data_IF_125678305854
#
_entry.id   IF_125678305854
#
_cell.length_a   1.000
_cell.length_b   1.000
_cell.length_c   1.000
_cell.angle_alpha   90.00
_cell.angle_beta   90.00
_cell.angle_gamma   90.00
#
_symmetry.space_group_name_H-M   'P 1'
#
loop_
_entity.id
_entity.type
_entity.pdbx_description
1 polymer ?
#
# COMPACT_ATOMS: atom_id res chain seq x y z
N UNK A 1 6.97 -28.54 55.61
CA UNK A 1 7.43 -28.93 53.89
C UNK A 1 7.24 -27.39 53.30
N UNK A 2 8.21 -27.33 52.64
CA UNK A 2 8.36 -25.95 51.65
C UNK A 2 7.99 -26.45 50.17
N UNK A 3 6.73 -25.64 49.46
CA UNK A 3 6.33 -25.74 48.28
C UNK A 3 6.87 -24.27 47.79
N UNK A 4 7.17 -24.30 46.84
CA UNK A 4 8.03 -22.76 45.92
C UNK A 4 6.69 -22.16 45.11
N UNK A 5 6.60 -20.73 45.31
CA UNK A 5 5.90 -20.01 44.33
C UNK A 5 6.69 -20.20 42.72
N UNK A 6 5.86 -20.31 42.11
CA UNK A 6 5.72 -20.68 40.61
C UNK A 6 5.59 -18.93 40.18
N UNK A 7 6.30 -18.60 39.44
CA UNK A 7 6.64 -17.06 39.11
C UNK A 7 6.50 -17.48 37.72
N UNK A 8 5.05 -17.38 37.20
CA UNK A 8 5.03 -17.25 35.63
C UNK A 8 5.42 -16.25 34.99
N UNK A 9 6.95 -16.21 34.14
CA UNK A 9 7.39 -15.33 32.95
C UNK A 9 6.09 -15.18 31.99
N UNK A 10 6.01 -14.38 31.28
CA UNK A 10 5.37 -14.09 30.56
C UNK A 10 6.50 -13.33 29.66
N UNK A 11 6.51 -14.36 28.66
CA UNK A 11 7.42 -13.64 28.06
C UNK A 11 6.87 -12.40 26.57
N UNK A 12 7.00 -11.23 26.40
CA UNK A 12 6.99 -10.26 25.72
C UNK A 12 7.44 -10.57 24.08
N UNK A 13 6.77 -11.44 23.44
CA UNK A 13 7.34 -11.02 21.82
C UNK A 13 7.29 -10.22 21.69
N UNK A 14 8.53 -9.85 21.38
CA UNK A 14 9.37 -8.43 20.73
C UNK A 14 8.42 -8.47 19.29
N UNK A 15 7.67 -7.58 18.65
CA UNK A 15 7.20 -7.25 17.55
C UNK A 15 8.64 -7.03 16.83
N UNK A 16 9.17 -7.99 15.77
CA UNK A 16 10.17 -8.09 15.08
C UNK A 16 9.96 -6.73 14.46
N UNK A 17 11.05 -5.72 13.62
CA UNK A 17 10.83 -4.57 12.54
C UNK A 17 11.23 -5.10 11.38
N UNK A 18 9.94 -5.99 10.80
CA UNK A 18 10.25 -6.64 9.89
C UNK A 18 9.95 -5.87 8.59
N UNK A 19 11.25 -5.60 8.19
CA UNK A 19 11.03 -4.76 7.15
C UNK A 19 9.99 -4.25 6.14
N UNK A 20 9.00 -3.26 6.30
CA UNK A 20 7.63 -3.18 5.50
C UNK A 20 8.27 -2.66 3.89
N UNK A 21 7.24 -2.89 3.45
CA UNK A 21 7.18 -2.07 2.48
C UNK A 21 6.32 -0.59 2.02
N UNK A 22 6.07 0.91 1.68
CA UNK A 22 5.79 2.05 2.13
C UNK A 22 4.92 2.10 0.56
N UNK A 23 3.95 2.62 0.68
CA UNK A 23 3.30 3.30 -0.67
C UNK A 23 2.14 4.15 -0.61
N UNK A 24 2.16 5.13 -1.32
CA UNK A 24 1.37 6.09 -1.39
C UNK A 24 0.79 5.81 -2.57
N UNK A 25 -0.82 5.51 -2.37
CA UNK A 25 -1.94 6.20 -3.54
C UNK A 25 -2.45 7.45 -3.79
N UNK A 26 -2.71 7.97 -5.03
CA UNK A 26 -3.45 9.16 -5.20
C UNK A 26 -4.61 9.51 -5.98
N UNK A 27 -5.56 9.90 -5.57
CA UNK A 27 -6.85 9.45 -6.71
C UNK A 27 -6.81 10.65 -7.79
N UNK A 28 -6.63 11.99 -7.37
CA UNK A 28 -6.44 13.19 -8.02
C UNK A 28 -5.37 13.98 -8.54
N UNK A 29 -4.29 13.67 -8.32
CA UNK A 29 -2.94 14.08 -8.57
C UNK A 29 -2.10 12.62 -9.47
N UNK A 30 -1.70 13.26 -10.45
CA UNK A 30 -1.20 12.44 -11.39
C UNK A 30 0.52 12.46 -11.48
N UNK A 31 1.24 13.26 -10.89
CA UNK A 31 2.32 13.30 -11.18
C UNK A 31 2.83 13.09 -9.50
N UNK A 32 2.12 12.76 -8.41
CA UNK A 32 2.58 12.10 -7.18
C UNK A 32 3.08 13.65 -6.95
N UNK A 33 2.65 14.90 -7.14
CA UNK A 33 2.59 16.43 -6.64
C UNK A 33 1.47 16.63 -5.66
N UNK A 34 1.13 16.17 -4.49
CA UNK A 34 0.01 16.46 -4.15
C UNK A 34 0.10 17.96 -3.24
N UNK A 35 -1.33 18.60 -3.25
CA UNK A 35 -2.05 19.89 -2.86
C UNK A 35 -2.60 19.76 -1.77
N UNK A 36 -3.34 21.04 -1.39
CA UNK A 36 -4.16 21.14 -0.22
C UNK A 36 -5.93 20.64 -0.57
N UNK A 37 -5.68 19.73 -1.88
CA UNK A 37 -7.08 19.48 -2.17
C UNK A 37 -6.88 17.90 -2.11
N UNK A 38 -5.52 17.09 -2.11
CA UNK A 38 -5.53 16.08 -2.66
C UNK A 38 -5.87 14.77 -1.58
N UNK A 39 -6.56 13.88 -2.47
CA UNK A 39 -6.99 12.66 -1.68
C UNK A 39 -5.92 11.78 -2.05
N UNK A 40 -5.31 10.92 -0.92
CA UNK A 40 -4.73 10.00 -0.98
C UNK A 40 -4.51 8.80 0.10
N UNK A 41 -4.12 7.72 -0.24
CA UNK A 41 -4.01 6.58 1.24
C UNK A 41 -2.51 5.92 1.04
N UNK A 42 -1.86 5.84 2.70
CA UNK A 42 -1.08 5.60 2.10
C UNK A 42 -1.04 3.75 2.91
N UNK A 43 -0.25 3.04 2.43
CA UNK A 43 -0.31 1.69 2.50
C UNK A 43 0.87 1.12 3.02
N UNK A 44 0.75 0.14 3.73
CA UNK A 44 1.90 -0.48 4.51
C UNK A 44 2.04 -2.12 4.47
N UNK A 45 2.82 -3.42 4.12
CA UNK A 45 2.62 -4.20 4.40
C UNK A 45 4.35 -4.86 4.39
N UNK A 46 4.27 -6.13 5.01
CA UNK A 46 5.28 -6.76 5.06
C UNK A 46 5.46 -7.96 4.08
N UNK A 47 4.50 -8.16 3.49
CA UNK A 47 3.46 -9.92 2.55
C UNK A 47 3.84 -9.11 1.11
N UNK A 48 3.99 -9.89 0.66
CA UNK A 48 4.63 -9.92 -0.97
C UNK A 48 3.02 -10.33 -1.77
N UNK A 49 2.01 -10.25 -1.35
CA UNK A 49 1.11 -10.43 -2.11
C UNK A 49 0.28 -9.64 -3.32
N UNK A 50 -0.80 -10.01 -3.56
CA UNK A 50 -1.43 -9.62 -4.53
C UNK A 50 -2.88 -8.88 -3.79
N UNK A 51 -2.79 -7.15 -3.70
CA UNK A 51 -3.90 -6.54 -3.34
C UNK A 51 -4.72 -6.05 -4.20
N UNK A 52 -6.05 -6.34 -4.15
CA UNK A 52 -6.74 -5.22 -5.28
C UNK A 52 -7.18 -4.37 -4.02
N UNK A 53 -7.77 -3.10 -5.02
CA UNK A 53 -8.80 -1.59 -4.22
C UNK A 53 -9.92 -2.34 -4.31
N UNK A 54 -10.80 -1.54 -3.16
CA UNK A 54 -11.59 -1.64 -3.00
C UNK A 54 -12.33 -3.35 -2.31
N UNK A 55 -11.03 -3.97 -2.26
CA UNK A 55 -11.12 -5.41 -1.31
C UNK A 55 -10.68 -5.26 -0.06
N UNK A 56 -10.90 -6.17 0.61
CA UNK A 56 -10.06 -6.26 2.10
C UNK A 56 -8.85 -6.77 1.73
N UNK A 57 -8.03 -5.78 2.52
CA UNK A 57 -6.20 -6.20 2.36
C UNK A 57 -5.85 -6.32 3.68
N UNK A 58 -6.01 -7.83 3.90
CA UNK A 58 -5.31 -8.50 5.29
C UNK A 58 -4.16 -8.16 5.30
N UNK A 59 -3.58 -7.81 6.34
CA UNK A 59 -2.01 -7.41 6.83
C UNK A 59 -1.33 -6.19 6.34
N UNK A 60 -2.46 -5.19 5.87
CA UNK A 60 -1.89 -4.04 5.10
C UNK A 60 -2.39 -3.47 6.17
N UNK A 61 -1.73 -2.07 6.89
CA UNK A 61 -2.24 -0.63 7.38
C UNK A 61 -2.53 0.12 6.35
N UNK A 62 -3.38 0.46 6.67
CA UNK A 62 -3.60 1.79 5.48
C UNK A 62 -4.31 2.64 6.21
N UNK A 63 -4.01 4.14 6.18
CA UNK A 63 -4.20 5.64 6.03
C UNK A 63 -4.93 6.07 4.71
N UNK A 64 -6.14 6.64 5.33
CA UNK A 64 -6.90 7.57 4.18
C UNK A 64 -7.48 9.13 4.29
N UNK A 65 -6.15 9.80 3.26
CA UNK A 65 -5.83 11.24 4.08
C UNK A 65 -7.06 12.17 2.85
N UNK A 66 -8.07 13.11 3.29
CA UNK A 66 -8.48 13.96 2.06
C UNK A 66 -8.06 15.63 2.66
N UNK A 67 -8.30 16.70 1.58
CA UNK A 67 -7.92 17.97 1.82
C UNK A 67 -6.54 18.16 2.12
N UNK A 68 -5.35 17.53 1.43
CA UNK A 68 -4.12 17.66 1.68
C UNK A 68 -3.55 16.90 2.62
N UNK A 69 -4.45 16.22 3.69
CA UNK A 69 -3.73 15.33 4.26
C UNK A 69 -4.57 16.17 6.07
N UNK A 70 -5.41 17.03 5.91
CA UNK A 70 -6.45 17.28 7.31
C UNK A 70 -7.26 16.95 7.99
N UNK A 71 -7.94 15.39 7.05
CA UNK A 71 -8.55 14.36 7.69
C UNK A 71 -8.22 13.39 7.53
N UNK A 72 -7.70 12.48 8.53
CA UNK A 72 -8.25 10.83 8.26
C UNK A 72 -9.40 10.15 8.70
N UNK A 73 -9.93 9.53 7.55
CA UNK A 73 -11.35 8.94 7.20
C UNK A 73 -10.68 7.42 7.61
N UNK A 74 -9.71 6.68 8.01
CA UNK A 74 -9.28 5.81 7.36
C UNK A 74 -9.67 4.86 6.32
N UNK A 75 -9.08 3.69 5.77
CA UNK A 75 -9.45 2.79 4.44
C UNK A 75 -11.27 2.34 4.59
N UNK A 76 -11.52 3.37 4.36
CA UNK A 76 -13.15 2.75 4.18
C UNK A 76 -13.39 3.75 3.01
N UNK A 77 -14.70 3.33 1.92
CA UNK A 77 -15.23 3.67 0.79
C UNK A 77 -14.62 3.22 -0.36
N UNK A 78 -14.69 3.70 -1.66
CA UNK A 78 -14.16 3.34 -3.08
C UNK A 78 -13.08 4.61 -3.26
N UNK A 79 -12.43 4.66 -2.74
CA UNK A 79 -10.68 4.92 -2.91
C UNK A 79 -10.27 4.31 -4.18
N UNK A 80 -10.16 5.51 -5.54
CA UNK A 80 -9.95 5.03 -7.10
C UNK A 80 -8.23 6.03 -6.77
N UNK A 81 -7.44 5.14 -6.54
CA UNK A 81 -6.11 5.13 -7.21
C UNK A 81 -5.71 5.51 -9.24
N UNK A 82 -5.13 7.22 -9.20
CA UNK A 82 -4.76 6.98 -10.67
C UNK A 82 -3.05 7.43 -10.19
N UNK A 83 -2.45 7.52 -9.47
CA UNK A 83 -0.97 7.58 -9.46
C UNK A 83 -0.81 6.62 -7.91
N UNK A 84 0.62 6.38 -8.26
CA UNK A 84 1.08 5.48 -6.87
C UNK A 84 2.86 6.10 -6.70
N UNK A 85 3.14 6.09 -5.37
CA UNK A 85 4.28 6.60 -5.13
C UNK A 85 5.11 5.20 -4.03
N UNK A 86 5.84 4.94 -4.90
CA UNK A 86 6.67 3.72 -4.01
C UNK A 86 7.68 4.67 -3.62
N UNK A 87 7.83 4.24 -2.01
CA UNK A 87 8.70 4.61 -1.40
C UNK A 87 10.22 4.20 -1.31
N UNK A 88 11.13 4.78 -0.10
CA UNK A 88 12.19 3.65 0.29
C UNK A 88 11.73 2.06 0.35
N UNK A 89 13.12 1.49 -0.06
CA UNK A 89 12.96 -0.04 0.39
C UNK A 89 11.72 -0.87 -0.08
N UNK A 90 10.91 -0.11 -1.57
CA UNK A 90 9.65 -0.75 -1.65
C UNK A 90 10.06 -0.53 -3.39
N UNK A 91 9.98 -1.96 -3.90
CA UNK A 91 9.29 -2.28 -4.89
C UNK A 91 7.92 -2.21 -5.42
N UNK A 92 7.31 -1.85 -6.56
CA UNK A 92 6.01 -2.56 -6.72
C UNK A 92 6.03 -3.04 -8.45
N UNK A 93 5.04 -4.02 -8.26
CA UNK A 93 4.20 -4.21 -9.79
C UNK A 93 2.88 -3.90 -9.87
N UNK A 94 2.84 -3.03 -10.34
CA UNK A 94 1.30 -2.42 -10.82
C UNK A 94 0.29 -3.24 -12.19
N UNK A 95 -0.81 -3.00 -11.62
CA UNK A 95 -1.59 -3.78 -12.64
C UNK A 95 -2.92 -2.89 -13.30
N UNK A 96 -3.41 -2.62 -13.55
CA UNK A 96 -4.61 -2.01 -14.42
C UNK A 96 -6.07 -3.08 -14.55
N UNK A 97 -6.17 -4.38 -14.16
CA UNK A 97 -6.85 -5.59 -13.85
C UNK A 97 -6.71 -6.04 -12.10
N UNK A 98 -8.02 -6.45 -11.99
CA UNK A 98 -8.28 -7.05 -9.98
C UNK A 98 -6.98 -8.12 -10.02
N UNK A 99 -7.11 -8.36 -9.05
CA UNK A 99 -6.07 -9.60 -8.60
C UNK A 99 -4.66 -9.40 -9.36
N UNK A 100 -4.28 -8.91 -9.61
CA UNK A 100 -2.57 -8.97 -10.23
C UNK A 100 -2.56 -9.49 -11.39
N UNK A 101 -3.43 -9.39 -12.62
CA UNK A 101 -4.04 -10.14 -13.90
C UNK A 101 -3.21 -9.16 -14.87
N UNK A 102 -3.29 -9.62 -15.88
CA UNK A 102 -2.45 -9.06 -17.21
C UNK A 102 -1.04 -8.54 -17.22
N UNK A 103 -1.00 -7.50 -17.66
CA UNK A 103 0.68 -6.90 -17.80
C UNK A 103 0.92 -5.92 -16.41
N UNK A 104 1.99 -6.25 -15.72
CA UNK A 104 2.48 -5.92 -14.84
C UNK A 104 3.50 -4.23 -15.35
N UNK A 105 3.11 -2.94 -14.52
CA UNK A 105 4.10 -1.83 -14.73
C UNK A 105 5.14 -2.39 -13.44
N UNK A 106 6.26 -2.12 -13.32
CA UNK A 106 7.04 -2.56 -12.36
C UNK A 106 7.98 -1.31 -11.82
N UNK A 107 8.12 -0.86 -10.75
CA UNK A 107 9.09 0.37 -10.75
C UNK A 107 9.73 0.25 -9.33
N UNK A 108 10.69 0.50 -9.28
CA UNK A 108 11.73 0.77 -8.14
C UNK A 108 11.39 2.16 -7.01
N UNK A 109 12.01 1.58 -5.82
CA UNK A 109 11.59 2.64 -5.05
C UNK A 109 12.03 4.19 -4.97
N UNK A 110 11.57 4.92 -4.63
CA UNK A 110 11.67 6.18 -4.69
C UNK A 110 11.00 6.90 -5.84
N UNK A 111 9.74 6.37 -6.52
CA UNK A 111 9.34 6.42 -7.75
C UNK A 111 7.92 6.43 -8.09
N UNK A 112 7.59 7.75 -8.63
CA UNK A 112 6.21 8.02 -8.89
C UNK A 112 5.92 7.19 -10.15
N UNK A 113 4.87 6.31 -10.20
CA UNK A 113 3.63 6.02 -11.56
C UNK A 113 2.25 6.69 -11.72
N UNK A 114 2.06 7.01 -12.83
CA UNK A 114 1.03 7.52 -13.24
C UNK A 114 -0.23 6.22 -14.19
N UNK A 115 -1.29 6.56 -14.00
CA UNK A 115 -1.64 5.95 -14.80
C UNK A 115 -1.80 5.63 -15.93
N UNK A 116 -1.41 6.60 -16.68
CA UNK A 116 -1.24 6.96 -18.34
C UNK A 116 0.38 5.71 -18.44
N UNK A 117 0.95 5.41 -17.82
CA UNK A 117 2.11 4.46 -17.64
C UNK A 117 1.96 3.11 -17.55
N UNK A 118 0.55 2.69 -17.06
CA UNK A 118 -0.06 1.35 -17.20
C UNK A 118 -0.08 0.40 -18.47
N UNK A 119 0.52 -0.69 -18.57
CA UNK A 119 0.22 -1.38 -19.57
C UNK A 119 -1.15 -2.14 -19.72
N UNK A 120 -1.96 -2.10 -20.56
CA UNK A 120 -3.26 -2.72 -20.62
C UNK A 120 -3.39 -3.42 -21.63
N UNK A 121 -4.05 -4.71 -21.88
CA UNK A 121 -4.60 -5.55 -23.11
C UNK A 121 -5.45 -5.15 -24.25
N UNK A 122 -5.72 -3.88 -24.25
CA UNK A 122 -6.35 -3.05 -25.28
C UNK A 122 -7.47 -1.66 -24.87
N UNK A 123 -7.09 -1.37 -23.81
CA UNK A 123 -7.46 0.07 -22.78
C UNK A 123 -7.65 0.59 -21.85
N UNK A 124 -7.32 2.05 -22.60
CA UNK A 124 -6.55 2.92 -21.19
C UNK A 124 -6.74 2.54 -19.91
N UNK A 125 -6.18 2.03 -19.16
CA UNK A 125 -6.93 2.22 -17.58
C UNK A 125 -7.17 3.60 -17.00
N UNK A 126 -8.55 3.00 -16.26
CA UNK A 126 -9.00 4.58 -15.63
C UNK A 126 -8.75 4.42 -14.02
N UNK A 127 -8.26 3.48 -13.45
CA UNK A 127 -7.70 3.44 -12.34
C UNK A 127 -6.51 2.15 -11.96
N UNK A 128 -5.57 2.46 -11.07
CA UNK A 128 -5.05 1.23 -10.97
C UNK A 128 -6.16 0.41 -10.10
N UNK A 129 -5.57 -1.21 -10.62
CA UNK A 129 -6.55 -2.01 -9.85
C UNK A 129 -6.14 -3.06 -8.34
N UNK A 130 -5.02 -3.48 -8.62
CA UNK A 130 -4.14 -4.10 -7.91
C UNK A 130 -2.52 -3.61 -8.12
N UNK A 131 -1.89 -4.27 -7.37
CA UNK A 131 -0.45 -3.98 -6.70
C UNK A 131 0.11 -5.68 -6.34
N UNK A 132 1.55 -5.43 -6.50
CA UNK A 132 2.57 -6.49 -5.55
C UNK A 132 3.39 -5.28 -5.10
N UNK A 133 3.87 -5.42 -4.01
CA UNK A 133 5.29 -4.43 -3.61
C UNK A 133 6.05 -5.28 -2.53
N UNK A 134 7.14 -5.28 -2.32
CA UNK A 134 8.13 -6.16 -1.81
C UNK A 134 9.02 -5.32 -1.06
N UNK A 135 9.63 -6.03 0.08
CA UNK A 135 10.26 -4.91 0.68
C UNK A 135 11.78 -5.18 0.00
N UNK A 136 13.11 -4.57 0.14
CA UNK A 136 14.49 -4.44 -0.77
C UNK A 136 15.27 -4.29 0.03
N UNK A 137 15.36 -4.69 1.30
CA UNK A 137 16.21 -4.65 2.39
C UNK A 137 16.55 -6.12 2.95
#
# INVERSE_FOLDING_TARGET
MRFSVTTSLAVLATVSNVSAWHLTAYSNVKDCNPNDETEYQILEGNQGNCYTFGWSMPGVSCGHFTGGGIANQGCKGLFTAVAMYAHENTDCSFYAEDDCRGISTVRDSNTCISINELLSGGSSPTRFASFKCRNTE
#
